data_IF_082499312718
#
_entry.id   IF_082499312718
#
_cell.length_a   1.000
_cell.length_b   1.000
_cell.length_c   1.000
_cell.angle_alpha   90.00
_cell.angle_beta   90.00
_cell.angle_gamma   90.00
#
_symmetry.space_group_name_H-M   'P 1'
#
loop_
_entity.id
_entity.type
_entity.pdbx_description
1 polymer ?
#
# COMPACT_ATOMS: atom_id res chain seq x y z
N UNK A 1 -17.75 -2.73 1.54
CA UNK A 1 -17.00 -3.84 2.00
C UNK A 1 -16.97 -3.70 3.83
N UNK A 2 -18.21 -4.41 4.20
CA UNK A 2 -18.03 -4.64 5.69
C UNK A 2 -16.94 -4.44 6.23
N UNK A 3 -16.19 -3.80 7.14
CA UNK A 3 -15.26 -3.74 7.81
C UNK A 3 -14.88 -4.88 9.27
N UNK A 4 -13.78 -5.53 8.66
CA UNK A 4 -13.48 -6.91 9.81
C UNK A 4 -12.98 -6.60 11.17
N UNK A 5 -13.81 -6.47 12.02
CA UNK A 5 -12.81 -5.62 12.73
C UNK A 5 -11.92 -6.61 13.83
N UNK A 6 -11.61 -7.98 13.07
CA UNK A 6 -10.46 -8.76 14.16
C UNK A 6 -9.09 -8.38 13.00
N UNK A 7 -9.70 -8.27 11.62
CA UNK A 7 -8.83 -7.61 10.69
C UNK A 7 -8.29 -6.46 11.11
N UNK A 8 -9.34 -5.46 11.12
CA UNK A 8 -8.87 -4.38 11.67
C UNK A 8 -7.50 -4.06 12.98
N UNK A 9 -7.90 -4.94 13.81
CA UNK A 9 -7.29 -4.61 15.27
C UNK A 9 -6.18 -5.91 15.27
N UNK A 10 -5.68 -6.63 13.76
CA UNK A 10 -4.96 -7.34 13.63
C UNK A 10 -4.55 -8.13 14.64
N UNK A 11 -5.89 -8.93 15.00
CA UNK A 11 -5.89 -9.98 15.82
C UNK A 11 -6.59 -11.37 15.34
N UNK A 12 -6.62 -12.74 15.93
CA UNK A 12 -7.65 -13.54 15.52
C UNK A 12 -8.51 -13.74 16.30
N UNK A 13 -9.50 -14.75 15.30
CA UNK A 13 -10.69 -14.44 15.71
C UNK A 13 -10.85 -14.88 17.19
N UNK A 14 -9.97 -16.44 17.57
CA UNK A 14 -9.30 -16.87 19.09
C UNK A 14 -8.77 -16.23 20.06
N UNK A 15 -8.98 -14.82 19.60
CA UNK A 15 -8.36 -13.94 20.55
C UNK A 15 -8.69 -13.90 21.94
N UNK A 16 -7.69 -13.90 23.01
CA UNK A 16 -8.74 -13.80 24.18
C UNK A 16 -8.66 -12.28 24.34
N UNK A 17 -9.65 -12.06 25.46
CA UNK A 17 -10.37 -10.25 25.65
C UNK A 17 -8.78 -9.59 26.34
N UNK A 18 -8.10 -10.08 26.57
CA UNK A 18 -6.54 -9.35 27.19
C UNK A 18 -5.54 -8.97 26.14
N UNK A 19 -5.99 -10.01 24.65
CA UNK A 19 -5.07 -9.50 23.15
C UNK A 19 -5.80 -8.69 22.41
N UNK A 20 -7.14 -8.72 22.71
CA UNK A 20 -8.17 -7.94 22.05
C UNK A 20 -7.70 -6.59 22.84
N UNK A 21 -7.77 -5.99 23.95
CA UNK A 21 -7.56 -4.99 24.81
C UNK A 21 -6.61 -4.44 24.46
N UNK A 22 -5.38 -5.33 24.35
CA UNK A 22 -4.06 -4.93 23.82
C UNK A 22 -4.00 -4.39 22.40
N UNK A 23 -4.52 -4.95 21.38
CA UNK A 23 -4.36 -5.07 20.17
C UNK A 23 -5.24 -3.05 19.98
N UNK A 24 -6.23 -3.27 20.26
CA UNK A 24 -7.63 -1.53 20.86
C UNK A 24 -6.14 -0.72 20.87
N UNK A 25 -5.36 -0.75 22.11
CA UNK A 25 -4.95 0.20 22.98
C UNK A 25 -3.51 0.69 21.89
N UNK A 26 -2.94 -0.98 21.24
CA UNK A 26 -2.20 -0.26 19.73
C UNK A 26 -2.21 0.70 18.93
N UNK A 27 -3.80 -0.23 18.56
CA UNK A 27 -4.14 0.58 17.07
C UNK A 27 -4.53 1.81 17.59
N UNK A 28 -5.16 2.54 18.61
CA UNK A 28 -5.68 3.62 19.31
C UNK A 28 -4.42 4.53 18.96
N UNK A 29 -3.50 4.34 19.81
CA UNK A 29 -2.16 5.16 19.97
C UNK A 29 -1.55 5.20 18.37
N UNK A 30 -1.55 4.50 18.03
CA UNK A 30 -0.79 4.66 16.01
C UNK A 30 -2.27 5.83 15.72
N UNK A 31 -3.12 5.74 15.91
CA UNK A 31 -4.21 6.59 14.76
C UNK A 31 -4.75 8.09 16.03
N UNK A 32 -4.81 7.93 17.57
CA UNK A 32 -4.58 9.16 18.33
C UNK A 32 -3.69 10.21 17.67
N UNK A 33 -2.02 9.69 17.56
CA UNK A 33 -1.22 10.55 16.82
C UNK A 33 -1.01 11.36 15.42
N UNK A 34 -1.84 10.33 14.76
CA UNK A 34 -1.85 11.45 13.56
C UNK A 34 -3.59 12.02 13.27
N UNK A 35 -4.15 11.87 14.27
CA UNK A 35 -4.87 13.64 14.11
C UNK A 35 -4.00 14.62 14.24
N UNK A 36 -2.98 14.78 14.59
CA UNK A 36 -2.53 15.82 14.85
C UNK A 36 -1.68 16.25 13.58
N UNK A 37 -1.94 15.47 12.96
CA UNK A 37 -1.30 15.47 11.24
C UNK A 37 -1.48 17.24 10.73
N UNK A 38 -0.66 17.98 9.65
CA UNK A 38 -1.29 19.36 9.66
C UNK A 38 -1.65 19.52 8.03
N UNK A 39 -2.14 18.19 7.71
CA UNK A 39 -2.77 17.81 6.47
C UNK A 39 -4.67 17.54 7.05
N UNK A 40 -5.47 17.96 6.75
CA UNK A 40 -6.74 18.02 7.00
C UNK A 40 -7.99 16.47 6.51
N UNK A 41 -6.72 16.09 5.62
CA UNK A 41 -7.62 14.82 5.04
C UNK A 41 -7.06 13.22 5.69
N UNK A 42 -5.33 13.73 6.17
CA UNK A 42 -5.08 12.48 7.39
C UNK A 42 -5.48 13.19 8.74
N UNK A 43 -6.26 13.83 9.01
CA UNK A 43 -6.84 14.00 10.24
C UNK A 43 -8.27 13.44 10.27
N UNK A 44 -9.06 13.85 9.27
CA UNK A 44 -10.19 13.34 9.06
C UNK A 44 -10.08 11.46 8.78
N UNK A 45 -9.04 10.91 7.95
CA UNK A 45 -8.84 9.37 8.05
C UNK A 45 -8.70 9.00 9.24
N UNK A 46 -7.71 9.96 9.94
CA UNK A 46 -7.40 9.16 11.28
C UNK A 46 -8.53 9.52 12.36
N UNK A 47 -9.34 10.06 12.32
CA UNK A 47 -10.86 10.24 13.14
C UNK A 47 -11.39 9.22 12.68
N UNK A 48 -11.50 8.84 11.22
CA UNK A 48 -12.19 7.62 11.50
C UNK A 48 -11.52 6.50 11.94
N UNK A 49 -10.39 6.01 11.46
CA UNK A 49 -9.75 5.00 12.11
C UNK A 49 -9.46 4.76 13.24
N UNK A 50 -10.08 5.96 14.17
CA UNK A 50 -10.44 6.00 15.56
C UNK A 50 -11.85 5.43 15.76
N UNK A 51 -12.45 6.07 15.02
CA UNK A 51 -14.04 5.66 15.34
C UNK A 51 -14.20 4.17 14.91
N UNK A 52 -13.49 3.66 14.16
CA UNK A 52 -13.11 2.49 13.76
C UNK A 52 -12.95 1.25 14.41
N UNK A 53 -11.97 1.29 15.40
CA UNK A 53 -11.26 0.52 16.71
C UNK A 53 -12.31 0.84 17.70
N UNK A 54 -12.97 2.68 17.74
CA UNK A 54 -14.04 2.56 18.58
C UNK A 54 -15.10 1.42 18.55
N UNK A 55 -15.08 1.35 17.76
CA UNK A 55 -16.55 0.48 17.25
C UNK A 55 -16.33 -1.30 17.15
N UNK A 56 -14.70 -1.48 16.97
CA UNK A 56 -14.51 -2.70 17.19
C UNK A 56 -14.31 -2.87 18.95
N UNK A 57 -14.21 -2.10 19.57
CA UNK A 57 -13.76 -2.07 20.91
C UNK A 57 -15.22 -2.46 21.89
N UNK A 58 -16.72 -1.54 21.33
CA UNK A 58 -17.97 -1.86 21.58
C UNK A 58 -18.68 -2.98 21.35
N UNK A 59 -18.13 -3.72 20.21
CA UNK A 59 -18.48 -5.13 19.48
C UNK A 59 -17.65 -6.34 20.03
N UNK A 60 -16.45 -6.28 20.11
CA UNK A 60 -15.40 -7.02 20.34
C UNK A 60 -14.99 -7.51 21.90
N UNK A 61 -15.38 -6.39 22.67
CA UNK A 61 -15.44 -6.85 24.47
C UNK A 61 -16.09 -6.86 24.72
N UNK A 62 -17.48 -6.52 24.21
CA UNK A 62 -18.83 -7.02 25.08
C UNK A 62 -19.01 -8.63 24.33
N UNK A 63 -19.14 -9.73 25.28
CA UNK A 63 -19.34 -11.26 24.89
C UNK A 63 -20.75 -11.34 23.85
N UNK A 64 -21.98 -10.79 24.26
CA UNK A 64 -22.78 -11.23 23.46
C UNK A 64 -23.46 -10.27 22.01
N UNK A 65 -22.04 -9.04 22.04
CA UNK A 65 -22.32 -8.48 21.05
C UNK A 65 -21.20 -8.53 19.94
N UNK A 66 -20.19 -9.41 20.72
CA UNK A 66 -19.08 -10.37 19.63
C UNK A 66 -19.21 -11.62 18.91
N UNK A 67 -20.27 -12.61 20.36
CA UNK A 67 -20.71 -13.55 19.55
C UNK A 67 -21.65 -13.34 18.58
N UNK A 68 -22.74 -12.73 18.68
CA UNK A 68 -23.72 -12.17 17.47
C UNK A 68 -23.05 -11.21 16.03
N UNK A 69 -22.15 -10.68 16.41
CA UNK A 69 -21.15 -10.07 15.30
C UNK A 69 -20.07 -11.61 14.53
N UNK A 70 -19.68 -12.73 15.23
CA UNK A 70 -19.41 -13.60 14.90
C UNK A 70 -20.46 -15.08 14.28
N UNK A 71 -21.37 -15.05 15.10
CA UNK A 71 -23.14 -15.67 14.03
C UNK A 71 -23.08 -14.98 12.69
N UNK A 72 -23.15 -13.33 12.70
CA UNK A 72 -23.41 -13.05 11.06
C UNK A 72 -22.51 -12.55 10.13
N UNK A 73 -21.35 -12.72 10.44
CA UNK A 73 -20.25 -13.14 9.89
C UNK A 73 -20.12 -14.26 9.32
N UNK A 74 -20.48 -15.16 10.20
CA UNK A 74 -20.34 -16.91 9.85
C UNK A 74 -21.81 -17.40 8.69
N UNK A 75 -22.91 -16.38 9.19
CA UNK A 75 -23.95 -16.38 8.39
C UNK A 75 -24.02 -15.79 6.45
N UNK A 76 -22.58 -14.24 6.65
CA UNK A 76 -22.36 -13.82 5.36
C UNK A 76 -21.28 -14.76 4.95
N UNK A 77 -20.42 -15.72 5.55
CA UNK A 77 -19.81 -16.39 4.67
C UNK A 77 -20.17 -17.82 4.54
N UNK A 78 -21.39 -18.43 4.55
CA UNK A 78 -22.44 -19.67 4.49
C UNK A 78 -23.28 -18.78 3.56
N UNK A 79 -23.11 -17.80 2.88
CA UNK A 79 -23.81 -17.04 1.39
C UNK A 79 -23.40 -17.81 0.11
N UNK A 80 -23.38 -18.66 -0.48
CA UNK A 80 -22.73 -18.49 -1.82
C UNK A 80 -23.64 -17.49 -2.85
N UNK A 81 -22.72 -16.91 -3.89
CA UNK A 81 -23.71 -16.21 -4.57
C UNK A 81 -24.82 -16.34 -5.67
N UNK A 82 -25.78 -16.86 -5.13
CA UNK A 82 -26.93 -17.04 -5.63
C UNK A 82 -28.42 -16.08 -6.22
N UNK A 83 -28.05 -14.70 -5.80
CA UNK A 83 -28.98 -13.82 -6.47
C UNK A 83 -28.57 -12.89 -7.34
N UNK A 84 -27.86 -13.60 -8.67
CA UNK A 84 -28.06 -12.52 -9.89
C UNK A 84 -28.65 -13.28 -10.98
N UNK A 85 -29.16 -14.51 -10.74
CA UNK A 85 -29.71 -15.03 -12.49
C UNK A 85 -31.57 -14.45 -12.34
N UNK A 86 -32.21 -14.30 -11.65
CA UNK A 86 -34.10 -14.75 -11.84
C UNK A 86 -34.11 -13.38 -11.51
N UNK A 87 -33.82 -12.34 -12.55
CA UNK A 87 -35.16 -11.02 -13.20
C UNK A 87 -34.34 -11.03 -14.61
N UNK A 88 -35.20 -11.75 -15.53
CA UNK A 88 -35.76 -11.78 -16.96
C UNK A 88 -36.72 -12.71 -16.90
N UNK A 89 -38.46 -12.34 -17.25
CA UNK A 89 -39.37 -12.86 -17.95
C UNK A 89 -40.50 -12.91 -16.72
N UNK A 90 -40.77 -11.62 -16.58
CA UNK A 90 -42.69 -11.49 -16.16
C UNK A 90 -43.01 -11.10 -16.84
N UNK A 91 -43.74 -11.52 -17.71
CA UNK A 91 -45.15 -10.89 -18.66
C UNK A 91 -46.40 -12.37 -18.08
N UNK A 92 -47.02 -11.13 -16.82
CA UNK A 92 -48.20 -11.90 -16.56
C UNK A 92 -49.30 -11.53 -18.30
N UNK A 93 -50.51 -11.95 -18.39
CA UNK A 93 -51.89 -12.28 -17.18
C UNK A 93 -52.38 -13.14 -17.28
N UNK A 94 -53.64 -13.32 -16.80
CA UNK A 94 -54.79 -13.83 -16.66
C UNK A 94 -55.09 -15.43 -15.88
N UNK A 95 -55.71 -15.70 -14.46
CA UNK A 95 -56.76 -15.17 -14.39
C UNK A 95 -57.75 -16.49 -13.63
N UNK A 96 -58.84 -16.34 -13.10
CA UNK A 96 -59.82 -17.26 -12.55
C UNK A 96 -60.03 -18.46 -12.15
N UNK A 97 -60.30 -18.35 -10.87
CA UNK A 97 -61.41 -18.99 -10.07
C UNK A 97 -61.20 -20.59 -10.05
N UNK A 98 -62.04 -20.30 -8.78
CA UNK A 98 -63.22 -21.59 -7.99
C UNK A 98 -63.11 -23.09 -8.04
N UNK A 99 -63.71 -23.77 -6.90
CA UNK A 99 -63.77 -25.17 -6.04
C UNK A 99 -63.29 -26.30 -5.73
N UNK A 100 -63.13 -25.85 -4.11
CA UNK A 100 -64.27 -26.43 -3.84
C UNK A 100 -64.41 -28.14 -3.58
N UNK A 101 -64.24 -28.94 -2.97
CA UNK A 101 -64.31 -30.11 -2.39
C UNK A 101 -64.09 -31.15 -1.32
N UNK A 102 -64.91 -31.50 -0.89
CA UNK A 102 -65.38 -32.28 0.88
C UNK A 102 -64.46 -33.63 0.74
N UNK A 103 -64.43 -34.33 2.66
CA UNK A 103 -64.79 -35.23 2.62
C UNK A 103 -63.73 -35.96 2.92
N UNK A 104 -63.31 -36.17 3.90
CA UNK A 104 -63.51 -37.06 5.33
C UNK A 104 -63.34 -38.64 5.27
N UNK A 105 -62.42 -39.54 6.25
CA UNK A 105 -62.55 -39.91 7.05
C UNK A 105 -61.87 -41.67 7.08
N UNK A 106 -61.18 -41.34 8.10
CA UNK A 106 -60.81 -42.71 9.43
C UNK A 106 -59.48 -43.83 8.52
N UNK A 107 -58.69 -44.25 10.13
CA UNK A 107 -58.16 -45.50 9.84
C UNK A 107 -56.68 -45.25 10.40
N UNK A 108 -56.81 -45.20 11.95
CA UNK A 108 -55.71 -45.64 12.68
C UNK A 108 -55.85 -46.95 13.28
N UNK A 109 -55.20 -47.43 13.98
CA UNK A 109 -53.67 -47.93 14.27
C UNK A 109 -53.45 -49.11 14.25
N UNK A 110 -52.47 -49.26 14.95
CA UNK A 110 -51.29 -50.45 15.60
C UNK A 110 -49.83 -50.68 15.09
N UNK A 111 -49.09 -51.16 15.62
CA UNK A 111 -48.46 -51.29 16.82
C UNK A 111 -46.95 -52.26 16.99
N UNK A 112 -46.42 -51.77 17.96
CA UNK A 112 -45.03 -52.54 18.34
C UNK A 112 -44.31 -52.37 17.41
N UNK A 113 -42.53 -52.95 17.99
CA UNK A 113 -42.13 -53.08 18.99
C UNK A 113 -40.75 -52.75 18.89
N UNK A 114 -39.74 -51.90 19.91
CA UNK A 114 -38.27 -51.97 20.37
C UNK A 114 -38.35 -53.74 21.00
N UNK A 115 -37.00 -54.04 20.64
CA UNK A 115 -35.90 -53.92 21.59
C UNK A 115 -34.08 -53.68 21.58
N UNK A 116 -33.77 -52.87 22.49
CA UNK A 116 -32.52 -53.07 23.04
C UNK A 116 -30.61 -52.53 22.13
N UNK A 117 -30.19 -51.83 23.20
CA UNK A 117 -29.05 -51.90 23.02
C UNK A 117 -28.56 -52.81 23.68
N UNK A 118 -26.89 -53.41 23.86
CA UNK A 118 -25.97 -52.86 25.13
C UNK A 118 -24.95 -51.75 24.75
N UNK A 119 -24.40 -51.09 25.58
CA UNK A 119 -23.45 -50.27 25.91
C UNK A 119 -21.94 -51.00 26.04
N UNK A 120 -21.29 -50.68 25.05
CA UNK A 120 -19.69 -50.97 25.47
C UNK A 120 -18.50 -49.33 25.21
N UNK A 121 -18.25 -48.84 26.62
CA UNK A 121 -17.51 -47.76 26.21
C UNK A 121 -16.46 -47.75 25.42
N UNK A 122 -15.50 -46.47 25.25
CA UNK A 122 -14.36 -46.03 25.58
C UNK A 122 -13.09 -46.74 24.16
N UNK A 123 -12.94 -45.89 23.52
CA UNK A 123 -11.86 -45.12 23.17
C UNK A 123 -12.02 -43.77 22.62
N UNK A 124 -11.99 -42.54 23.76
CA UNK A 124 -11.78 -41.09 23.12
C UNK A 124 -10.03 -41.09 22.48
N UNK A 125 -10.11 -41.45 21.27
CA UNK A 125 -9.00 -40.95 20.11
C UNK A 125 -9.75 -39.29 19.26
N UNK A 126 -9.01 -38.24 20.24
CA UNK A 126 -9.36 -37.24 19.51
C UNK A 126 -9.14 -36.99 18.53
N UNK A 127 -10.39 -37.60 17.73
CA UNK A 127 -10.05 -36.45 15.94
C UNK A 127 -10.10 -35.61 16.01
N UNK A 128 -8.78 -35.02 15.25
CA UNK A 128 -8.85 -33.30 15.19
C UNK A 128 -9.56 -32.97 13.99
N UNK A 129 -10.10 -32.24 14.68
CA UNK A 129 -11.54 -31.68 14.19
C UNK A 129 -10.65 -30.61 13.16
N UNK A 130 -11.61 -31.43 11.83
CA UNK A 130 -10.89 -31.28 10.24
C UNK A 130 -11.59 -30.16 9.86
N UNK A 131 -10.63 -29.01 9.69
CA UNK A 131 -11.17 -27.50 8.99
C UNK A 131 -11.37 -28.28 7.64
N UNK A 132 -12.28 -27.21 7.24
CA UNK A 132 -12.98 -27.46 5.61
C UNK A 132 -11.30 -27.37 4.84
N UNK A 133 -11.04 -28.10 3.72
CA UNK A 133 -9.86 -27.85 3.15
C UNK A 133 -9.73 -26.45 3.12
N UNK A 134 -11.25 -25.55 2.68
CA UNK A 134 -10.88 -23.46 2.40
C UNK A 134 -10.58 -23.16 3.74
N UNK A 135 -10.74 -23.62 4.21
CA UNK A 135 -10.30 -22.71 6.02
C UNK A 135 -8.72 -23.47 6.49
N UNK A 136 -8.55 -24.47 5.40
CA UNK A 136 -6.83 -24.72 5.76
C UNK A 136 -6.02 -23.54 4.63
N UNK A 137 -6.17 -23.20 3.78
CA UNK A 137 -6.20 -22.11 2.64
C UNK A 137 -6.05 -21.06 3.35
N UNK A 138 -7.18 -20.66 3.59
CA UNK A 138 -7.06 -18.92 4.40
C UNK A 138 -6.08 -19.38 5.50
N UNK A 139 -5.64 -19.83 6.48
CA UNK A 139 -4.86 -19.37 7.57
C UNK A 139 -3.12 -19.54 6.82
N UNK A 140 -3.03 -20.28 5.32
CA UNK A 140 -2.05 -20.07 5.04
C UNK A 140 -1.96 -19.26 3.98
N UNK A 141 -3.16 -17.98 3.80
CA UNK A 141 -3.00 -16.99 3.45
C UNK A 141 -2.73 -15.88 4.21
N UNK A 142 -3.55 -15.96 5.18
CA UNK A 142 -3.06 -15.05 6.35
C UNK A 142 -1.50 -15.22 7.16
N UNK A 143 -1.45 -16.77 6.85
CA UNK A 143 0.33 -16.30 7.40
C UNK A 143 1.25 -15.59 6.67
N UNK A 144 1.06 -16.22 5.44
CA UNK A 144 1.65 -15.12 4.29
C UNK A 144 1.94 -14.27 3.97
N UNK A 145 0.77 -13.44 4.26
CA UNK A 145 0.71 -11.58 4.73
C UNK A 145 1.58 -11.72 5.38
N UNK A 146 1.11 -12.25 7.12
CA UNK A 146 1.95 -11.73 8.01
C UNK A 146 3.39 -11.85 7.69
N UNK A 147 3.77 -12.92 6.94
CA UNK A 147 5.07 -12.91 6.79
C UNK A 147 5.85 -11.92 5.54
N UNK A 148 5.21 -11.46 4.78
CA UNK A 148 5.40 -10.22 3.97
C UNK A 148 5.63 -8.95 5.02
N UNK A 149 4.43 -8.68 5.90
CA UNK A 149 4.60 -7.59 6.88
C UNK A 149 6.17 -7.45 7.70
N UNK A 150 6.73 -9.05 7.91
CA UNK A 150 8.06 -9.21 8.86
C UNK A 150 9.03 -9.09 7.93
N UNK A 151 8.67 -9.11 6.72
CA UNK A 151 9.71 -9.03 5.43
C UNK A 151 10.59 -10.31 5.26
N UNK A 152 9.56 -11.82 5.57
CA UNK A 152 10.29 -13.05 6.07
C UNK A 152 9.87 -13.50 4.42
N UNK A 153 10.68 -13.00 3.27
CA UNK A 153 9.33 -13.42 2.02
C UNK A 153 9.91 -14.45 1.68
N UNK A 154 11.05 -15.46 1.98
CA UNK A 154 10.86 -16.93 2.20
C UNK A 154 10.38 -17.64 2.79
N UNK A 155 9.64 -16.98 3.78
CA UNK A 155 8.58 -17.95 4.56
C UNK A 155 6.79 -17.78 3.71
N UNK A 156 6.79 -16.35 3.62
CA UNK A 156 5.82 -15.58 2.75
C UNK A 156 5.70 -16.49 1.53
N UNK A 157 6.62 -16.97 0.91
CA UNK A 157 6.44 -17.30 -0.86
C UNK A 157 6.12 -18.86 -0.31
N UNK A 158 6.78 -19.54 0.90
CA UNK A 158 6.25 -20.86 0.85
C UNK A 158 4.89 -21.33 1.31
N UNK A 159 4.12 -20.05 1.97
CA UNK A 159 2.66 -20.12 1.94
C UNK A 159 1.95 -19.91 0.56
N UNK A 160 2.12 -18.91 0.11
CA UNK A 160 1.09 -18.86 -1.10
C UNK A 160 1.78 -19.80 -1.83
N UNK A 161 2.61 -20.56 -2.08
CA UNK A 161 2.76 -21.59 -2.93
C UNK A 161 2.35 -22.69 -2.36
N UNK A 162 2.12 -22.68 -1.27
CA UNK A 162 1.31 -24.33 -0.74
C UNK A 162 -0.44 -24.09 -1.22
N UNK A 163 -0.68 -22.84 -1.31
CA UNK A 163 -2.10 -22.65 -1.20
C UNK A 163 -2.18 -22.68 -2.94
N UNK A 164 -1.11 -22.29 -3.72
CA UNK A 164 -1.73 -22.39 -5.00
C UNK A 164 -0.93 -23.98 -5.54
N UNK A 165 -0.89 -24.47 -4.76
CA UNK A 165 -0.71 -26.28 -5.27
C UNK A 165 -2.31 -26.73 -5.16
N UNK A 166 -2.77 -26.19 -4.22
CA UNK A 166 -4.38 -26.84 -3.82
C UNK A 166 -5.19 -26.09 -4.81
N UNK A 167 -5.16 -24.29 -4.96
CA UNK A 167 -5.71 -23.95 -5.76
C UNK A 167 -5.12 -23.06 -6.40
N UNK A 168 -5.06 -23.55 -8.18
CA UNK A 168 -3.83 -22.89 -8.80
C UNK A 168 -4.46 -21.43 -9.61
N UNK A 169 -6.06 -21.28 -8.77
CA UNK A 169 -6.95 -19.81 -9.66
C UNK A 169 -6.89 -18.69 -8.36
N UNK A 170 -6.42 -19.05 -7.28
CA UNK A 170 -6.41 -17.88 -5.88
C UNK A 170 -5.04 -16.67 -6.14
N UNK A 171 -6.06 -15.86 -6.93
CA UNK A 171 -5.47 -14.43 -7.33
C UNK A 171 -5.11 -13.55 -5.87
N UNK A 172 -5.01 -13.95 -5.08
CA UNK A 172 -4.54 -13.58 -3.90
C UNK A 172 -3.31 -14.42 -2.90
N UNK A 173 -3.03 -15.45 -3.50
CA UNK A 173 -2.05 -15.91 -3.30
C UNK A 173 -1.17 -15.80 -4.43
N UNK A 174 -1.94 -15.66 -5.23
CA UNK A 174 -0.57 -15.84 -6.77
C UNK A 174 -0.49 -13.77 -6.44
N UNK A 175 -0.88 -12.99 -6.06
CA UNK A 175 -0.16 -11.79 -6.09
C UNK A 175 0.59 -11.59 -4.49
N UNK A 176 0.20 -12.22 -3.32
CA UNK A 176 1.14 -12.46 -2.40
C UNK A 176 2.54 -12.87 -2.62
N UNK A 177 1.98 -14.07 -3.83
CA UNK A 177 3.75 -14.45 -4.50
C UNK A 177 4.22 -13.14 -4.96
N UNK A 178 3.62 -12.81 -5.60
CA UNK A 178 4.44 -11.54 -6.71
C UNK A 178 4.98 -10.41 -5.78
N UNK A 179 4.39 -10.20 -4.78
CA UNK A 179 4.83 -9.37 -3.30
C UNK A 179 6.30 -10.14 -2.58
N UNK A 180 5.74 -11.47 -2.58
CA UNK A 180 7.08 -11.58 -1.99
C UNK A 180 8.34 -11.84 -2.79
N UNK A 181 8.51 -11.91 -3.75
CA UNK A 181 9.33 -11.84 -5.05
C UNK A 181 9.87 -10.43 -4.72
N UNK A 182 9.05 -9.69 -5.16
CA UNK A 182 9.44 -8.03 -5.22
C UNK A 182 10.49 -7.98 -3.91
N UNK A 183 9.98 -7.99 -2.99
CA UNK A 183 10.61 -8.22 -1.22
C UNK A 183 11.56 -8.89 -1.29
N UNK A 184 11.98 -9.92 -1.71
CA UNK A 184 12.89 -10.56 -1.83
C UNK A 184 14.05 -10.41 -2.91
N UNK A 185 14.12 -8.71 -3.79
CA UNK A 185 14.80 -8.32 -4.36
C UNK A 185 14.60 -9.17 -6.18
N UNK A 186 14.03 -9.84 -6.10
CA UNK A 186 13.68 -10.84 -7.68
C UNK A 186 12.44 -9.63 -8.06
N UNK A 187 12.64 -8.59 -8.11
CA UNK A 187 11.55 -7.67 -8.84
C UNK A 187 10.95 -7.81 -9.91
N UNK A 188 11.67 -8.21 -10.88
CA UNK A 188 11.36 -8.50 -12.39
C UNK A 188 10.10 -9.56 -12.39
N UNK A 189 10.50 -10.74 -11.70
CA UNK A 189 9.82 -11.95 -11.45
C UNK A 189 8.77 -11.38 -10.66
N UNK A 190 8.29 -10.87 -9.63
CA UNK A 190 7.57 -10.40 -8.76
C UNK A 190 6.03 -9.20 -9.80
N UNK A 191 6.97 -8.36 -10.51
CA UNK A 191 6.14 -7.72 -11.64
C UNK A 191 5.67 -8.42 -12.33
N UNK A 192 5.99 -9.47 -13.05
CA UNK A 192 5.70 -10.08 -13.98
C UNK A 192 4.51 -10.72 -13.92
N UNK A 193 4.38 -11.70 -12.46
CA UNK A 193 3.21 -12.37 -11.91
C UNK A 193 2.18 -11.45 -11.24
N UNK A 194 2.49 -10.28 -11.06
CA UNK A 194 1.32 -9.31 -10.40
C UNK A 194 0.60 -8.32 -11.68
N UNK A 195 1.25 -8.48 -12.85
CA UNK A 195 1.05 -8.14 -14.06
C UNK A 195 0.24 -8.63 -15.24
N UNK A 196 0.53 -10.40 -14.71
CA UNK A 196 -0.64 -11.62 -15.16
C UNK A 196 -1.62 -11.65 -14.83
N UNK A 197 -1.81 -11.27 -13.55
CA UNK A 197 -2.91 -11.20 -12.31
C UNK A 197 -4.15 -10.14 -13.16
N UNK A 198 -3.53 -9.20 -13.01
CA UNK A 198 -4.21 -7.83 -13.51
C UNK A 198 -4.92 -8.07 -15.15
N UNK A 199 -4.07 -8.71 -15.68
CA UNK A 199 -3.88 -8.95 -17.16
C UNK A 199 -5.09 -10.07 -17.31
N UNK A 200 -5.56 -11.25 -16.61
CA UNK A 200 -6.68 -12.05 -16.47
C UNK A 200 -7.30 -10.97 -15.66
N UNK A 201 -7.63 -10.48 -14.85
CA UNK A 201 -8.82 -9.77 -13.83
C UNK A 201 -8.66 -8.12 -13.79
N UNK A 202 -8.85 -7.19 -14.61
CA UNK A 202 -8.40 -5.98 -15.06
C UNK A 202 -9.15 -5.46 -13.88
N UNK A 203 -10.23 -5.79 -13.63
CA UNK A 203 -11.16 -4.69 -12.12
C UNK A 203 -10.32 -5.34 -10.99
N UNK A 204 -9.92 -6.22 -11.16
CA UNK A 204 -9.21 -6.46 -9.36
C UNK A 204 -8.74 -5.33 -8.64
N UNK A 205 -9.28 -5.37 -7.04
CA UNK A 205 -8.87 -3.88 -6.61
C UNK A 205 -7.83 -4.39 -6.36
N UNK A 206 -7.29 -5.80 -5.29
CA UNK A 206 -6.16 -6.24 -4.44
C UNK A 206 -5.17 -6.45 -5.07
N UNK A 207 -5.27 -7.11 -6.59
CA UNK A 207 -4.13 -6.98 -7.68
C UNK A 207 -3.50 -5.73 -8.50
N UNK A 208 -4.56 -4.88 -8.27
CA UNK A 208 -4.00 -3.36 -8.62
C UNK A 208 -3.45 -2.82 -7.16
N UNK A 209 -3.76 -3.08 -5.97
CA UNK A 209 -2.93 -2.96 -4.39
C UNK A 209 -1.53 -3.42 -4.95
N UNK A 210 -1.57 -4.40 -4.81
CA UNK A 210 -0.89 -5.27 -4.72
C UNK A 210 -0.06 -5.15 -5.76
N UNK A 211 0.05 -4.38 -6.91
CA UNK A 211 1.01 -4.18 -8.27
C UNK A 211 1.24 -2.68 -7.81
N UNK A 212 0.70 -2.14 -7.43
CA UNK A 212 1.13 -0.14 -6.49
C UNK A 212 2.36 -0.75 -5.52
N UNK A 213 1.83 -1.67 -4.79
CA UNK A 213 2.88 -1.79 -3.43
C UNK A 213 3.68 -2.50 -4.16
N UNK A 214 3.98 -3.10 -4.83
CA UNK A 214 5.21 -3.82 -5.90
C UNK A 214 6.03 -2.32 -6.82
N UNK A 215 5.31 -1.84 -7.25
CA UNK A 215 6.05 -0.80 -7.72
C UNK A 215 6.60 0.44 -7.32
N UNK A 216 5.86 0.54 -5.84
CA UNK A 216 6.65 1.35 -4.80
C UNK A 216 7.67 0.57 -4.48
N UNK A 217 7.92 -0.11 -3.62
CA UNK A 217 8.81 -1.09 -3.17
C UNK A 217 9.88 -0.88 -4.22
N UNK A 218 10.04 -1.32 -5.59
CA UNK A 218 10.60 -1.79 -6.11
C UNK A 218 11.16 -0.47 -6.55
N UNK A 219 10.98 0.94 -6.95
CA UNK A 219 11.34 2.32 -7.20
C UNK A 219 11.61 2.93 -5.96
N UNK A 220 11.75 2.85 -5.08
CA UNK A 220 12.39 2.82 -3.03
C UNK A 220 13.59 2.15 -2.97
N UNK A 221 13.70 0.39 -2.92
CA UNK A 221 14.41 0.27 -2.78
C UNK A 221 15.76 0.25 -3.45
N UNK A 222 15.67 0.67 -4.45
CA UNK A 222 17.26 1.01 -5.26
C UNK A 222 17.22 2.34 -5.16
N UNK A 223 17.56 3.11 -4.28
CA UNK A 223 17.42 4.65 -3.56
C UNK A 223 18.59 4.67 -2.96
N UNK A 224 19.17 5.91 -3.32
CA UNK A 224 20.60 6.09 -2.31
C UNK A 224 19.65 7.03 -0.83
N UNK A 225 20.18 6.77 0.35
CA UNK A 225 20.02 6.64 1.57
C UNK A 225 20.68 8.27 1.85
N UNK A 226 20.30 9.71 2.59
CA UNK A 226 20.69 10.16 3.17
C UNK A 226 20.73 10.56 4.39
N UNK A 227 21.46 10.96 4.98
CA UNK A 227 20.85 11.62 6.60
C UNK A 227 20.61 13.38 6.75
N UNK A 228 19.07 13.41 6.80
CA UNK A 228 19.56 14.65 7.28
C UNK A 228 19.85 14.93 8.56
N UNK A 229 20.04 16.57 9.05
CA UNK A 229 20.49 17.32 10.14
C UNK A 229 19.77 17.00 11.19
N UNK A 230 19.13 15.70 11.60
CA UNK A 230 18.33 15.30 12.43
C UNK A 230 18.51 14.04 13.01
N UNK A 231 19.74 13.46 11.95
CA UNK A 231 20.15 12.16 11.85
C UNK A 231 19.43 10.79 11.41
N UNK A 232 18.51 11.41 10.96
CA UNK A 232 17.08 10.40 9.79
C UNK A 232 17.86 10.32 8.69
N UNK A 233 17.49 9.01 8.40
CA UNK A 233 18.22 8.30 6.77
C UNK A 233 16.53 8.83 6.12
N UNK A 234 16.86 9.40 5.20
CA UNK A 234 16.05 9.24 4.03
C UNK A 234 16.64 9.21 2.14
N UNK A 235 15.45 8.37 2.16
CA UNK A 235 15.69 7.70 0.93
C UNK A 235 15.46 9.18 -0.41
N UNK A 236 16.70 9.30 -1.25
CA UNK A 236 17.17 10.40 -2.32
C UNK A 236 17.36 9.67 -3.60
N UNK A 237 17.04 10.47 -4.54
CA UNK A 237 17.63 10.18 -6.07
C UNK A 237 18.99 10.68 -5.96
N UNK A 238 19.79 10.05 -6.31
CA UNK A 238 20.97 10.29 -6.50
C UNK A 238 21.55 9.88 -8.34
N UNK A 239 20.63 9.67 -9.18
CA UNK A 239 21.02 9.60 -10.69
C UNK A 239 19.87 9.53 -11.82
N UNK A 240 20.25 9.94 -12.81
CA UNK A 240 19.04 9.97 -13.59
C UNK A 240 18.61 8.86 -14.07
N UNK A 241 19.31 7.39 -13.65
CA UNK A 241 18.25 6.09 -13.58
C UNK A 241 17.58 5.95 -13.03
N UNK A 242 17.78 6.61 -11.34
CA UNK A 242 16.61 6.51 -10.42
C UNK A 242 15.78 7.42 -10.62
N UNK A 243 15.95 8.70 -11.21
CA UNK A 243 14.97 9.62 -11.55
C UNK A 243 14.10 8.99 -12.39
N UNK A 244 14.60 8.35 -13.65
CA UNK A 244 14.03 8.08 -14.68
C UNK A 244 12.64 6.90 -14.15
N UNK A 245 13.45 5.34 -13.51
CA UNK A 245 12.96 4.55 -12.82
C UNK A 245 11.39 5.23 -11.84
N UNK A 246 11.77 5.93 -11.00
CA UNK A 246 10.79 6.28 -10.02
C UNK A 246 9.43 7.17 -11.14
N UNK A 247 10.09 8.29 -12.31
CA UNK A 247 9.02 8.68 -12.65
C UNK A 247 8.31 7.37 -13.10
N UNK A 248 8.75 6.75 -13.78
CA UNK A 248 8.12 5.33 -14.48
C UNK A 248 7.08 4.55 -13.84
N UNK A 249 7.74 4.04 -12.47
CA UNK A 249 6.31 3.55 -11.46
C UNK A 249 5.62 4.55 -10.84
N UNK A 250 5.44 5.77 -10.41
CA UNK A 250 4.68 6.98 -10.74
C UNK A 250 3.33 6.52 -11.36
N UNK A 251 4.07 7.35 -12.48
CA UNK A 251 3.32 6.61 -13.79
C UNK A 251 2.20 5.51 -14.08
N UNK A 252 3.03 4.51 -13.82
CA UNK A 252 2.20 3.15 -13.51
C UNK A 252 1.67 2.98 -12.75
N UNK A 253 1.28 3.30 -11.33
CA UNK A 253 1.04 3.49 -9.90
C UNK A 253 -0.71 4.43 -10.57
N UNK A 254 -0.27 5.35 -11.07
CA UNK A 254 -1.16 6.53 -11.27
C UNK A 254 -2.46 5.95 -12.27
N UNK A 255 -2.12 4.88 -13.24
CA UNK A 255 -2.68 4.78 -14.10
C UNK A 255 -3.26 3.34 -13.23
N UNK A 256 -3.14 3.04 -12.30
CA UNK A 256 -4.30 1.97 -12.01
C UNK A 256 -5.45 2.16 -11.29
N UNK A 257 -5.60 3.69 -11.26
CA UNK A 257 -7.00 4.34 -10.73
C UNK A 257 -7.09 4.36 -9.16
N UNK A 258 -6.17 4.10 -7.88
CA UNK A 258 -6.85 3.61 -6.83
C UNK A 258 -6.83 4.62 -6.50
N UNK A 259 -7.91 4.64 -5.29
CA UNK A 259 -7.85 5.62 -4.20
C UNK A 259 -7.58 5.73 -2.74
N UNK A 260 -7.15 4.42 -2.53
CA UNK A 260 -6.79 3.80 -1.27
C UNK A 260 -5.48 5.06 -0.61
N UNK A 261 -5.59 5.27 0.80
CA UNK A 261 -4.90 5.97 1.00
C UNK A 261 -3.46 6.06 0.91
N UNK A 262 -3.18 4.46 1.48
CA UNK A 262 -1.72 3.68 1.41
C UNK A 262 -0.71 4.21 -0.46
N UNK A 263 -1.94 3.94 -1.38
CA UNK A 263 -1.52 4.21 -2.68
C UNK A 263 -0.86 5.94 -2.88
N UNK A 264 -2.23 6.41 -2.32
CA UNK A 264 -1.62 7.54 -2.59
C UNK A 264 -0.81 8.41 -1.22
N UNK A 265 -0.52 7.73 -0.70
CA UNK A 265 0.53 7.99 0.52
C UNK A 265 2.11 7.63 -0.57
N UNK A 266 1.99 6.69 -0.97
CA UNK A 266 3.33 6.35 -1.67
C UNK A 266 3.57 7.17 -3.06
N UNK A 267 2.39 7.36 -3.93
CA UNK A 267 2.20 8.91 -5.01
C UNK A 267 2.67 9.75 -4.58
N UNK A 268 2.47 10.06 -2.96
CA UNK A 268 2.91 11.46 -2.08
C UNK A 268 4.18 11.69 -2.52
N UNK A 269 4.99 10.46 -1.96
CA UNK A 269 6.09 9.98 -1.34
C UNK A 269 7.32 10.04 -2.71
N UNK A 270 7.03 9.53 -3.39
CA UNK A 270 7.60 9.41 -5.31
C UNK A 270 7.60 10.52 -6.19
N UNK A 271 6.13 11.87 -5.65
CA UNK A 271 5.83 12.56 -6.05
C UNK A 271 7.15 13.77 -5.64
N UNK A 272 7.03 13.64 -4.46
CA UNK A 272 8.05 14.54 -3.58
C UNK A 272 9.91 14.24 -4.27
N UNK A 273 9.74 12.91 -3.99
CA UNK A 273 11.22 12.72 -4.03
C UNK A 273 11.75 12.96 -5.78
N UNK A 274 10.71 12.68 -6.57
CA UNK A 274 11.15 13.91 -7.77
C UNK A 274 11.12 14.78 -7.87
N UNK A 275 10.49 15.76 -7.01
CA UNK A 275 10.56 17.21 -7.07
C UNK A 275 11.49 17.79 -6.53
N UNK A 276 11.77 17.14 -5.51
CA UNK A 276 13.29 17.46 -4.37
C UNK A 276 14.17 16.97 -5.50
N UNK A 277 14.57 16.18 -6.41
CA UNK A 277 15.52 15.62 -6.91
C UNK A 277 15.79 16.66 -8.31
N UNK A 278 15.06 17.20 -8.70
CA UNK A 278 14.90 18.15 -9.59
C UNK A 278 14.91 19.84 -9.06
N UNK A 279 15.08 19.90 -7.49
CA UNK A 279 14.77 21.30 -7.52
C UNK A 279 16.48 21.76 -7.89
N UNK A 280 16.04 23.12 -8.24
CA UNK A 280 17.63 23.75 -8.57
C UNK A 280 18.55 24.35 -7.35
N UNK A 281 19.69 23.27 -7.24
CA UNK A 281 20.07 24.03 -6.20
C UNK A 281 21.49 25.17 -6.58
N UNK A 282 22.33 25.54 -5.98
CA UNK A 282 23.25 26.59 -6.06
C UNK A 282 24.37 26.24 -5.61
N UNK A 283 25.67 25.73 -6.12
CA UNK A 283 26.51 25.35 -5.40
C UNK A 283 27.88 26.55 -5.28
N UNK A 284 28.47 26.18 -4.19
CA UNK A 284 29.54 27.45 -3.88
C UNK A 284 30.60 26.94 -5.20
N UNK A 285 31.40 28.79 -5.84
CA UNK A 285 32.06 28.61 -6.22
C UNK A 285 33.36 28.71 -6.17
N UNK A 286 34.85 28.46 -6.50
CA UNK A 286 36.02 28.28 -6.34
C UNK A 286 36.68 29.80 -6.63
N UNK A 287 35.95 29.79 -7.65
CA UNK A 287 35.92 30.86 -8.57
C UNK A 287 35.39 31.92 -8.88
N UNK A 288 34.66 32.42 -7.97
CA UNK A 288 33.48 33.75 -7.91
C UNK A 288 34.12 34.73 -8.29
N UNK A 289 36.04 34.85 -7.88
CA UNK A 289 36.14 36.28 -7.84
C UNK A 289 36.35 36.60 -9.33
N UNK A 290 36.72 35.05 -9.88
CA UNK A 290 36.87 35.17 -11.28
C UNK A 290 36.06 35.76 -11.96
N UNK A 291 34.86 34.82 -12.25
CA UNK A 291 33.58 35.34 -12.61
C UNK A 291 32.82 37.01 -12.68
N UNK A 292 33.33 37.14 -11.27
CA UNK A 292 32.91 39.08 -10.82
C UNK A 292 33.85 40.01 -11.31
N UNK A 293 35.62 39.56 -11.62
CA UNK A 293 36.20 40.03 -12.34
C UNK A 293 35.82 40.49 -14.37
N UNK A 294 35.36 39.44 -14.72
CA UNK A 294 35.39 39.23 -16.16
C UNK A 294 33.63 39.97 -16.28
N UNK A 295 32.77 39.87 -15.55
CA UNK A 295 31.84 40.57 -15.51
C UNK A 295 32.19 41.97 -15.58
N UNK A 296 32.78 42.54 -14.18
CA UNK A 296 33.49 44.12 -14.05
C UNK A 296 33.56 44.43 -15.50
N UNK A 297 34.75 43.72 -15.95
CA UNK A 297 35.87 43.83 -17.24
C UNK A 297 34.52 44.55 -18.41
N UNK A 298 33.78 43.38 -18.38
CA UNK A 298 32.62 44.05 -19.34
C UNK A 298 31.56 44.37 -19.31
N UNK A 299 31.90 45.02 -18.09
CA UNK A 299 30.80 46.20 -17.83
C UNK A 299 31.17 47.67 -17.79
N UNK A 300 32.58 47.73 -17.30
CA UNK A 300 33.38 48.80 -17.65
C UNK A 300 33.56 48.98 -19.26
N UNK A 301 34.03 47.70 -20.18
CA UNK A 301 33.37 48.02 -21.69
C UNK A 301 32.43 48.45 -21.97
N UNK A 302 31.02 48.07 -21.67
CA UNK A 302 29.62 48.21 -21.84
C UNK A 302 29.35 49.54 -21.77
N UNK A 303 29.81 50.41 -20.35
CA UNK A 303 29.29 51.21 -19.71
C UNK A 303 30.67 53.09 -20.40
N UNK A 304 31.59 52.87 -20.09
CA UNK A 304 33.05 53.50 -20.19
C UNK A 304 33.26 53.83 -21.75
N UNK A 305 32.56 52.94 -22.81
CA UNK A 305 33.52 53.31 -24.32
C UNK A 305 32.17 54.18 -24.80
N UNK A 306 32.87 55.26 -25.51
CA UNK A 306 32.18 55.97 -26.35
C UNK A 306 31.90 55.27 -27.84
N UNK A 307 32.45 53.91 -28.20
CA UNK A 307 32.31 53.10 -29.24
C UNK A 307 30.76 52.25 -28.97
N UNK A 308 29.86 52.48 -30.00
CA UNK A 308 28.74 51.70 -29.40
C UNK A 308 28.65 50.03 -29.92
N UNK A 309 29.55 50.01 -31.03
CA UNK A 309 29.51 48.57 -31.00
C UNK A 309 30.35 47.69 -29.59
N UNK A 310 31.22 48.87 -29.12
CA UNK A 310 32.03 48.35 -27.97
C UNK A 310 30.50 48.26 -26.83
N UNK A 311 29.97 49.04 -26.72
CA UNK A 311 28.69 49.15 -25.70
C UNK A 311 28.18 47.68 -25.77
N UNK A 312 27.88 47.23 -26.70
CA UNK A 312 26.96 46.23 -27.19
C UNK A 312 27.96 45.17 -26.72
N UNK A 313 29.11 44.89 -27.31
CA UNK A 313 29.93 43.69 -26.87
C UNK A 313 30.11 43.32 -25.31
N UNK A 314 30.23 44.50 -24.75
CA UNK A 314 30.47 44.55 -23.47
C UNK A 314 29.20 44.11 -22.38
N UNK A 315 28.12 44.39 -23.41
CA UNK A 315 26.94 44.13 -22.42
C UNK A 315 26.33 43.03 -22.51
N UNK A 316 26.34 42.38 -24.08
CA UNK A 316 26.83 40.92 -24.37
C UNK A 316 27.32 40.05 -23.85
N UNK A 317 28.94 40.05 -23.21
CA UNK A 317 29.71 39.69 -22.42
C UNK A 317 29.28 39.27 -21.20
N UNK A 318 28.83 40.37 -20.69
CA UNK A 318 27.83 40.56 -19.04
C UNK A 318 27.23 39.28 -19.13
N UNK A 319 26.22 39.37 -20.26
CA UNK A 319 25.22 38.51 -20.56
C UNK A 319 25.59 36.64 -20.03
N UNK A 320 26.81 36.69 -20.98
CA UNK A 320 27.80 35.42 -21.24
C UNK A 320 28.46 34.90 -19.56
N UNK A 321 28.78 35.56 -19.45
CA UNK A 321 29.65 35.32 -18.07
C UNK A 321 28.58 34.87 -16.98
N UNK A 322 27.53 35.95 -16.98
CA UNK A 322 26.63 35.43 -15.65
C UNK A 322 25.50 33.99 -16.23
N UNK A 323 25.35 33.93 -17.46
CA UNK A 323 25.33 32.70 -18.26
C UNK A 323 25.81 31.67 -17.98
N UNK A 324 26.86 31.63 -17.74
CA UNK A 324 28.19 30.77 -17.75
C UNK A 324 28.14 30.16 -16.43
N UNK A 325 28.14 31.04 -15.38
CA UNK A 325 28.25 31.29 -13.74
C UNK A 325 26.68 30.24 -13.43
N UNK A 326 25.70 31.04 -13.84
CA UNK A 326 24.26 30.14 -13.75
C UNK A 326 24.53 28.87 -14.26
N UNK A 327 24.94 28.73 -15.33
CA UNK A 327 24.42 26.96 -15.87
C UNK A 327 25.19 26.03 -15.37
N UNK A 328 27.09 27.11 -14.74
CA UNK A 328 27.38 25.91 -13.86
C UNK A 328 27.25 25.68 -12.31
N UNK A 329 26.83 26.82 -12.17
CA UNK A 329 26.44 26.49 -10.54
C UNK A 329 25.42 26.10 -9.79
N UNK A 330 24.24 26.47 -10.59
CA UNK A 330 22.91 26.40 -10.86
C UNK A 330 22.30 24.93 -11.38
N UNK A 331 22.99 24.08 -10.05
CA UNK A 331 22.34 22.35 -10.52
C UNK A 331 21.38 21.38 -10.37
N UNK A 332 20.56 20.40 -10.68
CA UNK A 332 19.43 20.26 -9.85
C UNK A 332 20.15 18.84 -8.82
N UNK A 333 19.62 19.33 -7.55
CA UNK A 333 19.79 18.55 -6.27
C UNK A 333 19.76 17.13 -6.50
N UNK A 334 19.61 16.35 -7.26
CA UNK A 334 20.15 14.95 -7.40
C UNK A 334 22.21 15.15 -7.81
N UNK A 335 22.12 16.11 -8.33
CA UNK A 335 23.59 16.15 -8.52
C UNK A 335 24.28 16.55 -7.67
N UNK A 336 24.08 17.38 -6.80
CA UNK A 336 24.19 17.94 -5.40
C UNK A 336 24.54 16.96 -4.36
N UNK A 337 23.66 16.17 -4.63
CA UNK A 337 23.95 14.97 -3.50
C UNK A 337 24.78 13.73 -3.53
N UNK A 338 24.97 13.54 -4.99
CA UNK A 338 25.96 12.94 -5.16
C UNK A 338 27.51 12.81 -4.99
N UNK A 339 27.20 14.20 -4.97
CA UNK A 339 28.58 14.76 -4.68
C UNK A 339 28.90 14.90 -3.30
N UNK A 340 28.05 15.41 -2.81
CA UNK A 340 27.93 15.35 -0.79
C UNK A 340 27.94 14.12 -0.42
N UNK A 341 27.79 12.84 -1.00
CA UNK A 341 27.98 11.41 -0.47
C UNK A 341 29.39 11.18 -0.45
N UNK A 342 30.10 11.02 -1.68
CA UNK A 342 31.30 11.15 -2.18
C UNK A 342 32.37 11.90 -1.34
N UNK A 343 32.15 13.25 -0.82
CA UNK A 343 32.67 13.42 0.34
C UNK A 343 32.55 13.25 1.63
N UNK A 344 31.55 12.65 1.97
CA UNK A 344 30.90 11.97 3.64
C UNK A 344 31.50 11.19 3.66
N UNK A 345 32.65 10.21 3.11
CA UNK A 345 33.48 8.88 3.54
C UNK A 345 34.37 10.03 4.55
N UNK A 346 34.69 11.27 4.45
CA UNK A 346 35.10 11.35 5.91
C UNK A 346 34.00 12.47 6.44
N UNK A 347 33.34 12.73 7.54
CA UNK A 347 32.77 13.38 8.65
C UNK A 347 32.73 14.73 7.85
N UNK A 348 31.75 14.65 6.78
CA UNK A 348 30.99 15.50 6.32
C UNK A 348 29.85 16.23 6.77
N UNK A 349 29.50 16.61 7.59
CA UNK A 349 28.06 17.16 7.81
C UNK A 349 27.58 18.11 6.66
N UNK A 350 26.21 17.46 6.13
CA UNK A 350 25.32 18.10 5.15
C UNK A 350 24.65 19.73 5.66
N UNK A 351 25.81 20.22 4.92
CA UNK A 351 25.25 21.73 5.46
C UNK A 351 24.16 22.48 5.30
N UNK A 352 23.65 22.86 6.39
CA UNK A 352 22.26 22.71 6.83
C UNK A 352 21.56 23.83 5.49
N UNK A 353 20.40 23.42 5.25
CA UNK A 353 19.36 24.31 3.98
C UNK A 353 19.16 25.69 4.39
N UNK A 354 19.78 26.55 3.94
CA UNK A 354 19.77 28.16 4.60
C UNK A 354 18.22 28.44 3.65
N UNK A 355 17.02 28.28 4.02
CA UNK A 355 16.20 29.10 2.95
C UNK A 355 16.30 30.37 2.14
N UNK A 356 16.35 30.55 1.32
CA UNK A 356 16.73 32.03 0.90
C UNK A 356 14.98 32.78 1.13
N UNK A 357 15.28 33.60 1.97
CA UNK A 357 14.04 34.43 1.58
C UNK A 357 13.68 35.06 0.24
#
# INVERSE_FOLDING_TARGET
MDLDYYELLEVTQDASEEEIRAAITRQRRIWVRRQSSPDPERRAYAEQRVRDVDSAERILLDPVARRAYDDARARQAVTPADHGAASRHSRAPTSRREATGRRRLDGDPAAGSRPDRPHLTTHQGTTPRGGTPEGDLDVHLRRGDSYLDRAAWRRARAEFEYVLQRDPGNLRARAGLGLAQVGAGRVKDGLTILEQVLAEHPDDEDAKLALATALYESAVAGLGEVRDARGRTRPMILSRRQLRLVRRHLRRIRRLGLSDWHVRTNVEELSDLLAEARKAVWTRSAHLRFYAMLFVAAALVAFASDVESLRVFGAFWMVVVAGVYVLRHRVPAWKYYRRGRASAGGRGRLGVFRRGV
#
